data_IF_639141822874
#
_entry.id   IF_639141822874
#
_cell.length_a   1.000
_cell.length_b   1.000
_cell.length_c   1.000
_cell.angle_alpha   90.00
_cell.angle_beta   90.00
_cell.angle_gamma   90.00
#
_symmetry.space_group_name_H-M   'P 1'
#
loop_
_entity.id
_entity.type
_entity.pdbx_description
1 polymer ?
#
# COMPACT_ATOMS: atom_id res chain seq x y z
N UNK A 1 -23.42 13.29 -9.62
CA UNK A 1 -22.68 12.95 -8.06
C UNK A 1 -20.90 13.06 -7.83
N UNK A 2 -20.55 13.94 -6.85
CA UNK A 2 -19.74 14.34 -7.00
C UNK A 2 -18.65 13.03 -6.70
N UNK A 3 -17.39 13.06 -7.32
CA UNK A 3 -16.82 11.44 -7.74
C UNK A 3 -16.40 11.16 -5.54
N UNK A 4 -15.76 9.77 -5.43
CA UNK A 4 -15.01 10.27 -3.82
C UNK A 4 -13.93 11.02 -3.54
N UNK A 5 -12.76 11.28 -4.87
CA UNK A 5 -11.79 11.93 -4.77
C UNK A 5 -12.38 13.52 -4.39
N UNK A 6 -14.04 13.72 -5.33
CA UNK A 6 -14.21 14.97 -5.30
C UNK A 6 -14.31 15.60 -3.85
N UNK A 7 -15.02 14.42 -2.72
CA UNK A 7 -15.62 14.70 -1.34
C UNK A 7 -14.42 15.14 -0.65
N UNK A 8 -12.53 14.27 -1.16
CA UNK A 8 -11.76 14.33 -0.19
C UNK A 8 -11.07 15.62 -0.55
N UNK A 9 -11.11 16.33 -1.40
CA UNK A 9 -10.38 17.54 -1.98
C UNK A 9 -11.38 18.46 -2.05
N UNK A 10 -12.27 18.88 -1.41
CA UNK A 10 -13.27 19.55 -1.27
C UNK A 10 -13.04 20.34 -0.19
N UNK A 11 -13.17 20.05 1.05
CA UNK A 11 -12.30 20.47 2.09
C UNK A 11 -11.08 20.84 2.58
N UNK A 12 -10.09 20.35 2.11
CA UNK A 12 -9.14 20.73 1.61
C UNK A 12 -8.40 22.07 0.67
N UNK A 13 -9.59 22.06 -0.65
CA UNK A 13 -9.32 23.20 -1.32
C UNK A 13 -10.16 24.54 -0.32
N UNK A 14 -11.44 24.27 0.04
CA UNK A 14 -11.78 25.09 0.68
C UNK A 14 -11.12 26.06 1.74
N UNK A 15 -10.49 24.82 2.66
CA UNK A 15 -9.68 25.71 3.49
C UNK A 15 -8.73 26.47 3.04
N UNK A 16 -7.88 26.10 1.87
CA UNK A 16 -6.49 27.09 1.02
C UNK A 16 -7.64 27.99 0.56
N UNK A 17 -8.69 27.90 -0.08
CA UNK A 17 -9.07 29.02 -0.63
C UNK A 17 -9.65 29.80 0.39
N UNK A 18 -10.06 29.93 1.15
CA UNK A 18 -10.84 30.56 2.51
C UNK A 18 -9.57 31.32 3.16
N UNK A 19 -8.04 30.20 3.47
CA UNK A 19 -6.81 30.99 4.20
C UNK A 19 -5.99 32.08 3.29
N UNK A 20 -6.35 32.12 2.23
CA UNK A 20 -5.63 32.63 1.08
C UNK A 20 -5.88 33.98 0.46
N UNK A 21 -7.88 34.43 1.00
CA UNK A 21 -9.19 35.11 0.49
C UNK A 21 -9.32 34.90 -0.57
N UNK A 22 -9.39 33.89 -1.32
CA UNK A 22 -9.75 33.62 -2.78
C UNK A 22 -10.83 33.93 -3.16
N UNK A 23 -11.41 35.12 -3.91
CA UNK A 23 -12.61 35.71 -4.06
C UNK A 23 -13.21 34.59 -5.38
N UNK A 24 -13.97 33.49 -4.81
CA UNK A 24 -14.17 32.74 -6.52
C UNK A 24 -15.63 33.06 -7.10
N UNK A 25 -15.93 34.61 -7.00
CA UNK A 25 -16.90 35.16 -7.40
C UNK A 25 -16.51 35.74 -9.09
N UNK A 26 -15.09 36.41 -8.71
CA UNK A 26 -14.19 37.16 -9.87
C UNK A 26 -13.23 35.90 -10.54
N UNK A 27 -13.19 36.29 -12.00
CA UNK A 27 -12.47 35.45 -12.96
C UNK A 27 -11.18 34.75 -12.52
N UNK A 28 -10.26 35.65 -11.84
CA UNK A 28 -9.35 35.75 -11.54
C UNK A 28 -9.01 34.22 -10.12
N UNK A 29 -9.83 34.20 -8.93
CA UNK A 29 -9.59 33.86 -8.32
C UNK A 29 -11.18 32.38 -8.56
N UNK A 30 -11.47 32.40 -9.45
CA UNK A 30 -12.12 30.55 -10.06
C UNK A 30 -10.59 30.39 -10.89
N UNK A 31 -9.98 31.14 -11.15
CA UNK A 31 -8.83 30.28 -12.35
C UNK A 31 -7.97 30.02 -10.98
N UNK A 32 -7.47 30.74 -9.91
CA UNK A 32 -6.21 30.20 -8.79
C UNK A 32 -7.26 28.73 -8.35
N UNK A 33 -8.66 28.64 -7.88
CA UNK A 33 -9.27 28.17 -7.49
C UNK A 33 -8.79 26.40 -8.22
N UNK A 34 -9.21 26.58 -9.42
CA UNK A 34 -8.90 25.47 -10.14
C UNK A 34 -7.56 25.09 -10.62
N UNK A 35 -6.74 25.88 -10.20
CA UNK A 35 -4.98 25.22 -10.52
C UNK A 35 -4.48 24.85 -8.71
N UNK A 36 -5.41 25.28 -7.73
CA UNK A 36 -5.17 24.73 -6.43
C UNK A 36 -5.96 23.36 -6.32
N UNK A 37 -6.79 23.57 -7.16
CA UNK A 37 -7.50 21.88 -7.01
C UNK A 37 -7.01 20.79 -8.10
N UNK A 38 -6.29 21.29 -9.38
CA UNK A 38 -5.32 20.59 -10.14
C UNK A 38 -4.07 19.87 -9.71
N UNK A 39 -3.47 21.02 -8.26
CA UNK A 39 -2.27 20.69 -7.88
C UNK A 39 -2.85 19.56 -6.46
N UNK A 40 -4.11 19.60 -6.37
CA UNK A 40 -4.35 18.42 -5.54
C UNK A 40 -4.97 17.54 -5.46
N UNK A 41 -5.37 17.11 -7.18
CA UNK A 41 -5.27 16.13 -7.41
C UNK A 41 -4.01 15.29 -7.87
N UNK A 42 -2.96 16.01 -8.86
CA UNK A 42 -1.88 15.75 -8.68
C UNK A 42 -1.20 15.11 -7.45
N UNK A 43 -1.29 15.68 -6.66
CA UNK A 43 -0.61 15.23 -5.31
C UNK A 43 -1.13 14.04 -4.98
N UNK A 44 -2.50 13.47 -4.95
CA UNK A 44 -3.23 12.54 -4.63
C UNK A 44 -2.96 11.58 -5.36
N UNK A 45 -2.53 11.70 -6.64
CA UNK A 45 -2.02 10.73 -7.24
C UNK A 45 -0.53 10.60 -6.79
N UNK A 46 0.34 10.86 -7.01
CA UNK A 46 1.49 10.70 -6.18
C UNK A 46 1.58 10.11 -4.80
N UNK A 47 0.62 10.51 -3.86
CA UNK A 47 0.79 9.94 -2.83
C UNK A 47 0.29 8.25 -3.00
N UNK A 48 -0.89 8.20 -3.87
CA UNK A 48 -1.25 6.70 -3.95
C UNK A 48 -0.60 6.29 -4.94
N UNK A 49 0.35 6.76 -5.58
CA UNK A 49 1.15 5.67 -6.26
C UNK A 49 2.64 5.56 -5.31
N UNK A 50 2.94 6.26 -4.21
CA UNK A 50 3.97 5.94 -3.13
C UNK A 50 3.68 4.78 -2.35
N UNK A 51 2.09 5.24 -1.99
CA UNK A 51 1.21 3.75 -0.71
C UNK A 51 1.48 2.99 -1.07
N UNK A 52 1.06 2.81 -3.17
CA UNK A 52 1.13 1.32 -3.76
C UNK A 52 1.91 0.81 -3.72
N UNK A 53 3.27 1.42 -3.66
CA UNK A 53 4.73 0.68 -4.40
C UNK A 53 5.24 0.09 -2.81
N UNK A 54 4.70 1.12 -1.46
CA UNK A 54 5.28 0.16 0.04
C UNK A 54 4.22 -0.81 0.21
N UNK A 55 3.30 -0.79 -0.15
CA UNK A 55 2.16 -2.22 0.00
C UNK A 55 3.13 -2.91 -1.00
N UNK A 56 3.06 -3.22 -2.00
CA UNK A 56 3.97 -4.15 -2.80
C UNK A 56 5.25 -4.48 -2.23
N UNK A 57 6.09 -3.64 -1.73
CA UNK A 57 7.68 -4.21 -0.82
C UNK A 57 7.39 -4.84 0.20
N UNK A 58 6.44 -4.64 1.05
CA UNK A 58 5.63 -5.44 2.07
C UNK A 58 5.16 -6.58 1.58
N UNK A 59 4.45 -7.00 0.93
CA UNK A 59 3.68 -8.15 0.39
C UNK A 59 5.04 -8.99 -0.12
N UNK A 60 5.72 -8.48 -0.94
CA UNK A 60 6.83 -9.06 -1.73
C UNK A 60 7.81 -9.72 -0.52
N UNK A 61 8.10 -8.87 0.56
CA UNK A 61 8.72 -9.09 1.42
C UNK A 61 8.33 -10.24 2.34
N UNK A 62 6.77 -10.23 2.68
CA UNK A 62 5.87 -11.06 3.34
C UNK A 62 5.89 -12.92 2.75
N UNK A 63 5.82 -12.24 1.67
CA UNK A 63 6.19 -14.06 0.77
C UNK A 63 7.31 -14.47 0.54
N UNK A 64 8.51 -14.18 0.67
CA UNK A 64 9.38 -14.28 1.16
C UNK A 64 9.84 -15.14 2.23
N UNK A 65 9.24 -14.05 3.34
CA UNK A 65 9.10 -14.95 4.82
C UNK A 65 8.93 -16.18 4.92
N UNK A 66 7.34 -16.37 4.09
CA UNK A 66 6.96 -17.38 3.91
C UNK A 66 7.35 -18.51 3.99
N UNK A 67 7.63 -18.66 1.89
CA UNK A 67 8.53 -19.15 1.57
C UNK A 67 9.82 -19.93 1.81
N UNK A 68 10.42 -18.87 2.76
CA UNK A 68 11.40 -19.84 4.04
C UNK A 68 11.10 -20.39 4.92
N UNK A 69 10.03 -20.34 5.97
CA UNK A 69 9.22 -20.75 6.84
C UNK A 69 8.88 -22.30 6.01
N UNK A 70 8.39 -22.02 4.97
CA UNK A 70 7.91 -23.20 4.32
C UNK A 70 9.10 -24.25 3.85
N UNK A 71 9.77 -23.95 3.33
CA UNK A 71 11.44 -24.59 3.14
C UNK A 71 11.88 -25.21 4.43
N UNK A 72 12.41 -24.40 5.39
CA UNK A 72 12.72 -25.05 6.73
C UNK A 72 11.56 -26.18 7.33
N UNK A 73 10.18 -26.16 7.49
CA UNK A 73 9.06 -27.12 7.32
C UNK A 73 9.52 -28.19 6.60
N UNK A 74 10.02 -28.38 5.04
CA UNK A 74 9.77 -29.40 4.76
C UNK A 74 11.10 -30.31 4.88
N UNK A 75 12.26 -29.54 5.58
CA UNK A 75 13.39 -29.95 5.77
C UNK A 75 13.24 -30.52 7.06
N UNK A 76 12.37 -30.03 8.20
CA UNK A 76 12.09 -30.47 9.38
C UNK A 76 11.22 -32.21 9.02
N UNK A 77 10.43 -31.94 7.89
CA UNK A 77 9.37 -33.25 8.05
C UNK A 77 10.35 -34.10 7.48
N UNK A 78 11.47 -33.80 6.52
CA UNK A 78 12.53 -34.79 5.85
C UNK A 78 12.94 -35.13 6.97
N UNK A 79 13.63 -34.55 7.82
CA UNK A 79 14.64 -35.56 9.04
C UNK A 79 13.94 -36.11 10.08
N UNK A 80 12.53 -35.86 10.46
CA UNK A 80 12.05 -36.99 11.21
C UNK A 80 11.21 -37.64 10.52
N UNK A 81 10.73 -37.78 9.38
CA UNK A 81 10.71 -39.06 8.05
C UNK A 81 11.86 -39.99 8.12
N UNK A 82 12.92 -39.34 8.07
CA UNK A 82 14.48 -39.97 7.41
C UNK A 82 14.82 -40.54 8.72
N UNK A 83 14.76 -39.85 10.20
CA UNK A 83 15.07 -40.40 11.67
C UNK A 83 14.14 -41.85 12.00
N UNK A 84 13.13 -41.72 11.36
CA UNK A 84 12.15 -42.45 11.91
C UNK A 84 12.20 -43.75 11.07
N UNK A 85 12.77 -43.44 9.83
CA UNK A 85 13.24 -44.79 8.67
C UNK A 85 14.54 -45.75 9.23
N UNK A 86 15.57 -44.87 9.87
CA UNK A 86 16.36 -45.30 10.43
C UNK A 86 16.14 -45.96 11.82
N UNK A 87 15.28 -45.64 12.79
CA UNK A 87 14.75 -46.08 13.45
C UNK A 87 14.07 -47.46 13.67
N UNK A 88 13.12 -47.34 12.29
CA UNK A 88 12.65 -48.77 12.45
C UNK A 88 13.47 -49.76 11.49
N UNK A 89 14.66 -49.43 10.74
CA UNK A 89 15.57 -50.47 10.45
C UNK A 89 16.57 -50.78 11.95
N UNK A 90 16.87 -50.05 12.80
CA UNK A 90 17.69 -50.61 13.73
C UNK A 90 17.31 -51.39 14.58
N UNK A 91 15.64 -51.20 14.77
CA UNK A 91 14.74 -52.35 15.59
C UNK A 91 14.52 -53.26 14.94
N UNK A 92 14.18 -53.38 13.43
CA UNK A 92 14.07 -54.66 12.55
C UNK A 92 15.00 -54.98 12.63
N UNK A 93 16.29 -55.11 12.90
CA UNK A 93 17.58 -56.30 12.97
C UNK A 93 17.69 -56.78 14.04
#
# INVERSE_FOLDING_TARGET
MKSEQQQIYFPVLNTITSKLGIDKKNKAGKKLEKEIYKTLSELGEDIEAIVKKRINKEDKQMVKELKHQQKQQRKERRNAAVSELLKNYYYAS
#
